data_IF_323523898228
#
_entry.id   IF_323523898228
#
_cell.length_a   1.000
_cell.length_b   1.000
_cell.length_c   1.000
_cell.angle_alpha   90.00
_cell.angle_beta   90.00
_cell.angle_gamma   90.00
#
_symmetry.space_group_name_H-M   'P 1'
#
loop_
_entity.id
_entity.type
_entity.pdbx_description
1 polymer ?
#
# COMPACT_ATOMS: atom_id res chain seq x y z
N UNK A 1 15.32 -6.29 -13.22
CA UNK A 1 16.25 -5.57 -12.89
C UNK A 1 16.29 -6.03 -11.19
N UNK A 2 16.40 -7.12 -10.83
CA UNK A 2 16.59 -7.65 -9.48
C UNK A 2 17.94 -8.29 -8.96
N UNK A 3 18.36 -7.37 -8.50
CA UNK A 3 20.34 -8.31 -8.04
C UNK A 3 21.01 -6.48 -7.20
N UNK A 4 20.30 -6.67 -5.57
CA UNK A 4 20.98 -6.24 -4.96
C UNK A 4 20.83 -6.61 -3.04
N UNK A 5 20.44 -7.83 -2.90
CA UNK A 5 20.11 -8.31 -1.18
C UNK A 5 21.15 -9.12 -0.83
N UNK A 6 22.36 -9.37 -1.80
CA UNK A 6 23.56 -9.80 -1.17
C UNK A 6 24.21 -8.69 -0.75
N UNK A 7 24.92 -8.81 0.67
CA UNK A 7 25.95 -8.58 1.16
C UNK A 7 25.40 -7.80 2.41
N UNK A 8 25.54 -8.59 3.48
CA UNK A 8 25.67 -7.78 5.21
C UNK A 8 24.61 -8.58 5.88
N UNK A 9 24.55 -9.51 6.27
CA UNK A 9 24.95 -10.00 7.26
C UNK A 9 24.75 -11.88 7.09
N UNK A 10 25.42 -12.14 7.90
CA UNK A 10 25.46 -13.77 7.93
C UNK A 10 23.61 -14.02 8.24
N UNK A 11 22.83 -14.65 7.59
CA UNK A 11 21.51 -15.16 8.09
C UNK A 11 21.15 -15.88 9.16
N UNK A 12 20.77 -15.26 10.27
CA UNK A 12 20.61 -15.71 11.75
C UNK A 12 19.29 -16.73 11.04
N UNK A 13 19.86 -18.29 11.10
CA UNK A 13 18.93 -19.35 11.10
C UNK A 13 17.63 -18.99 11.81
N UNK A 14 16.68 -18.42 11.83
CA UNK A 14 15.55 -18.62 12.23
C UNK A 14 15.11 -19.78 13.41
N UNK A 15 15.34 -19.91 14.45
CA UNK A 15 14.89 -21.36 15.10
C UNK A 15 13.85 -20.77 15.29
N UNK A 16 13.08 -20.44 15.10
CA UNK A 16 11.18 -20.32 15.54
C UNK A 16 11.06 -21.77 15.99
N UNK A 17 10.20 -22.04 16.79
CA UNK A 17 9.91 -22.57 17.33
C UNK A 17 8.92 -23.67 16.72
N UNK A 18 8.85 -24.88 16.45
CA UNK A 18 7.98 -25.27 15.35
C UNK A 18 6.59 -25.18 15.68
N UNK A 19 6.38 -24.77 16.69
CA UNK A 19 4.42 -24.74 17.35
C UNK A 19 4.64 -23.30 17.45
N UNK A 20 4.84 -22.27 16.80
CA UNK A 20 4.15 -21.30 16.49
C UNK A 20 2.68 -21.18 16.10
N UNK A 21 1.79 -21.47 16.86
CA UNK A 21 0.29 -21.09 16.70
C UNK A 21 -0.26 -19.78 17.14
N UNK A 22 -0.85 -19.62 16.01
CA UNK A 22 -1.67 -18.26 16.58
C UNK A 22 -2.99 -18.35 17.72
N UNK A 23 -2.97 -19.51 17.81
CA UNK A 23 -3.49 -20.06 19.31
C UNK A 23 -2.79 -19.21 20.65
N UNK A 24 -1.38 -19.71 20.66
CA UNK A 24 -0.31 -19.17 21.55
C UNK A 24 -0.17 -17.81 21.81
N UNK A 25 -0.24 -17.17 20.82
CA UNK A 25 -0.44 -15.86 20.72
C UNK A 25 -1.31 -15.28 21.77
N UNK A 26 -2.21 -15.68 21.63
CA UNK A 26 -3.79 -15.16 22.61
C UNK A 26 -3.31 -16.16 24.54
N UNK A 27 -2.47 -16.74 23.92
CA UNK A 27 -2.26 -17.07 26.02
C UNK A 27 -0.71 -16.47 26.41
N UNK A 28 -0.25 -15.87 25.46
CA UNK A 28 1.07 -14.93 26.03
C UNK A 28 0.15 -13.11 26.41
N UNK A 29 -0.95 -13.36 26.32
CA UNK A 29 -1.82 -12.11 26.48
C UNK A 29 -2.44 -11.97 28.02
N UNK A 30 -1.03 -12.27 28.83
CA UNK A 30 -0.69 -11.94 30.30
C UNK A 30 -0.87 -10.48 30.66
N UNK A 31 -1.53 -10.23 31.74
CA UNK A 31 -1.92 -8.23 31.85
C UNK A 31 -0.43 -8.26 32.49
N UNK A 32 0.29 -6.81 31.74
CA UNK A 32 1.37 -6.32 31.98
C UNK A 32 2.84 -7.07 33.23
N UNK A 33 3.58 -8.43 32.80
CA UNK A 33 4.79 -8.65 33.36
C UNK A 33 6.03 -7.72 33.15
N UNK A 34 5.91 -6.31 33.05
CA UNK A 34 6.72 -5.38 33.49
C UNK A 34 6.62 -4.99 34.90
N UNK A 35 7.57 -5.64 35.84
CA UNK A 35 7.32 -5.38 37.42
C UNK A 35 7.33 -4.34 37.79
N UNK A 36 6.07 -3.26 38.37
CA UNK A 36 6.10 -2.44 39.00
C UNK A 36 6.90 -2.08 39.60
N UNK A 37 8.32 -1.59 39.32
CA UNK A 37 9.49 -1.23 40.54
C UNK A 37 10.10 0.03 40.74
N UNK A 38 10.76 0.18 41.58
CA UNK A 38 11.00 2.36 42.03
C UNK A 38 10.98 3.10 41.01
N UNK A 39 10.32 3.97 40.81
CA UNK A 39 11.03 5.13 40.62
C UNK A 39 12.57 5.62 40.62
N UNK A 40 13.38 5.89 39.62
CA UNK A 40 14.69 6.29 39.25
C UNK A 40 15.54 5.29 40.83
N UNK A 41 15.73 3.83 39.67
CA UNK A 41 16.81 3.05 40.34
C UNK A 41 17.83 3.72 39.22
N UNK A 42 19.41 3.52 39.96
CA UNK A 42 19.84 3.98 38.58
C UNK A 42 20.43 2.68 37.48
N UNK A 43 20.60 3.41 35.88
CA UNK A 43 20.31 2.29 34.84
C UNK A 43 20.94 0.98 35.02
N UNK A 44 22.35 1.04 36.00
CA UNK A 44 22.82 -0.43 36.45
C UNK A 44 21.83 -1.21 37.44
N UNK A 45 21.33 -0.15 38.09
CA UNK A 45 20.73 -1.26 38.82
C UNK A 45 19.61 -2.22 38.23
N UNK A 46 18.68 -1.36 36.96
CA UNK A 46 17.73 -1.76 36.73
C UNK A 46 18.02 -2.72 36.23
N UNK A 47 19.22 -2.86 35.46
CA UNK A 47 19.81 -3.62 34.46
C UNK A 47 20.00 -4.97 34.82
N UNK A 48 20.15 -4.70 35.82
CA UNK A 48 20.13 -6.00 36.94
C UNK A 48 19.12 -6.72 37.54
N UNK A 49 18.12 -6.12 37.50
CA UNK A 49 16.49 -6.37 37.60
C UNK A 49 16.08 -7.10 36.64
N UNK A 50 16.45 -6.79 35.52
CA UNK A 50 15.17 -7.83 34.63
C UNK A 50 15.49 -9.01 34.44
N UNK A 51 14.52 -9.74 34.19
CA UNK A 51 13.84 -11.39 34.40
C UNK A 51 14.88 -11.95 33.28
N UNK A 52 15.69 -13.01 33.92
CA UNK A 52 16.79 -14.05 32.97
C UNK A 52 15.89 -13.99 31.75
N UNK A 53 14.48 -14.35 30.88
CA UNK A 53 13.82 -15.01 29.99
C UNK A 53 13.27 -13.71 29.35
N UNK A 54 13.63 -12.32 29.53
CA UNK A 54 13.48 -11.11 29.04
C UNK A 54 13.98 -10.97 27.53
N UNK A 55 15.17 -11.42 27.70
CA UNK A 55 16.25 -11.36 26.15
C UNK A 55 14.69 -12.15 24.83
N UNK A 56 14.35 -13.01 25.59
CA UNK A 56 13.97 -14.59 24.76
C UNK A 56 12.39 -13.72 24.71
N UNK A 57 11.77 -12.68 25.35
CA UNK A 57 10.63 -12.41 24.92
C UNK A 57 10.87 -11.06 23.92
N UNK A 58 11.97 -10.17 24.05
CA UNK A 58 12.10 -9.35 23.28
C UNK A 58 13.29 -9.62 21.81
N UNK A 59 13.51 -11.13 21.88
CA UNK A 59 14.84 -11.39 20.80
C UNK A 59 13.86 -11.04 19.28
N UNK A 60 12.37 -11.19 19.41
CA UNK A 60 11.68 -11.18 18.21
C UNK A 60 11.67 -9.92 17.81
N UNK A 61 11.21 -9.03 18.62
CA UNK A 61 11.51 -7.53 18.72
C UNK A 61 12.40 -6.84 17.79
N UNK A 62 13.42 -7.47 18.86
CA UNK A 62 15.06 -6.70 18.52
C UNK A 62 15.61 -6.97 16.83
N UNK A 63 15.37 -8.00 16.87
CA UNK A 63 15.44 -8.60 14.77
C UNK A 63 14.64 -8.14 14.49
N UNK A 64 13.23 -7.94 14.13
CA UNK A 64 12.53 -7.03 13.62
C UNK A 64 12.92 -5.74 13.48
N UNK A 65 13.03 -5.20 14.38
CA UNK A 65 13.85 -3.60 14.62
C UNK A 65 15.04 -3.70 13.87
N UNK A 66 15.51 -4.49 13.74
CA UNK A 66 17.23 -4.94 13.30
C UNK A 66 16.93 -4.77 12.02
N UNK A 67 16.13 -5.85 11.60
CA UNK A 67 16.30 -6.08 9.59
C UNK A 67 14.88 -4.53 9.39
N UNK A 68 14.76 -3.93 10.32
CA UNK A 68 13.84 -2.31 9.10
C UNK A 68 14.87 -1.61 9.55
N UNK A 69 15.48 -1.55 10.59
CA UNK A 69 16.79 -0.20 10.39
C UNK A 69 17.96 -0.39 9.42
N UNK A 70 18.18 -1.96 9.45
CA UNK A 70 19.06 -2.11 8.08
C UNK A 70 18.85 -1.80 6.98
N UNK A 71 17.25 -2.30 6.69
CA UNK A 71 16.60 -1.92 5.50
C UNK A 71 16.75 -0.75 4.63
N UNK A 72 16.49 0.66 5.84
CA UNK A 72 16.81 1.76 5.62
C UNK A 72 18.26 1.93 5.44
N UNK A 73 18.76 2.06 6.14
CA UNK A 73 20.36 1.72 5.82
C UNK A 73 20.86 1.16 4.76
N UNK A 74 20.35 0.15 4.10
CA UNK A 74 20.77 -0.11 3.12
C UNK A 74 21.02 0.97 1.14
N UNK A 75 20.47 1.51 1.70
CA UNK A 75 20.06 2.90 0.80
C UNK A 75 20.69 4.48 0.94
N UNK A 76 22.19 4.19 1.27
CA UNK A 76 22.86 5.35 1.63
C UNK A 76 22.92 6.60 1.47
N UNK A 77 22.36 6.52 0.30
CA UNK A 77 22.53 8.10 -0.55
C UNK A 77 20.77 8.79 -0.59
N UNK A 78 19.85 8.12 -0.60
CA UNK A 78 18.76 8.60 0.52
C UNK A 78 18.84 9.64 1.40
N UNK A 79 18.08 10.39 1.37
CA UNK A 79 17.87 11.51 2.07
C UNK A 79 17.80 11.34 3.67
N UNK A 80 16.49 10.56 3.70
CA UNK A 80 16.18 9.98 4.92
C UNK A 80 17.25 9.18 6.09
N UNK A 81 17.77 8.23 5.46
CA UNK A 81 18.96 7.53 6.02
C UNK A 81 19.74 8.41 6.16
N UNK A 82 20.69 9.53 5.58
CA UNK A 82 21.48 10.38 6.00
C UNK A 82 21.02 11.56 7.06
N UNK A 83 19.95 11.44 7.07
CA UNK A 83 19.23 12.49 8.30
C UNK A 83 19.11 11.72 9.83
N UNK A 84 19.05 10.39 9.74
CA UNK A 84 18.72 9.29 10.16
C UNK A 84 20.14 9.27 11.24
N UNK A 85 21.45 8.77 10.26
CA UNK A 85 22.58 8.79 10.98
C UNK A 85 23.30 9.91 11.14
N UNK A 86 23.34 11.02 11.05
CA UNK A 86 22.83 12.31 11.62
C UNK A 86 22.49 12.52 12.99
N UNK A 87 21.22 11.98 13.02
CA UNK A 87 20.71 12.67 14.69
C UNK A 87 21.27 11.40 15.45
N UNK A 88 21.02 10.60 14.98
CA UNK A 88 21.14 9.28 16.00
C UNK A 88 22.30 8.50 15.60
N UNK A 89 23.52 8.68 15.46
CA UNK A 89 24.70 8.52 15.06
C UNK A 89 24.66 6.94 14.69
N UNK A 90 23.21 5.97 14.26
CA UNK A 90 23.10 5.35 13.79
C UNK A 90 23.74 4.69 12.41
N UNK A 91 24.39 3.95 12.09
CA UNK A 91 25.35 3.55 10.89
C UNK A 91 24.79 2.00 10.55
N UNK A 92 25.29 1.38 9.57
CA UNK A 92 25.02 -0.13 8.98
C UNK A 92 25.70 -1.04 10.08
N UNK A 93 26.77 -0.40 10.45
CA UNK A 93 27.66 -1.38 11.32
C UNK A 93 27.45 -1.70 12.49
N UNK A 94 26.83 -0.11 13.09
CA UNK A 94 26.14 -0.66 14.74
C UNK A 94 25.68 -1.23 14.35
N UNK A 95 24.20 -0.99 13.44
CA UNK A 95 23.03 -1.85 13.14
C UNK A 95 23.24 -3.44 13.11
N UNK A 96 24.44 -3.77 12.27
CA UNK A 96 25.07 -5.17 12.33
C UNK A 96 25.37 -5.87 13.35
N UNK A 97 26.12 -4.98 14.51
CA UNK A 97 26.62 -5.60 15.53
C UNK A 97 25.69 -5.63 16.90
N UNK A 98 24.70 -4.75 16.67
CA UNK A 98 23.54 -4.94 17.44
C UNK A 98 22.46 -6.07 17.21
N UNK A 99 22.69 -6.34 15.96
CA UNK A 99 21.82 -7.55 15.51
C UNK A 99 22.27 -8.63 15.89
N UNK A 100 23.93 -8.40 16.17
CA UNK A 100 24.94 -9.76 16.85
C UNK A 100 23.85 -10.40 18.51
N UNK A 101 23.04 -9.17 19.01
CA UNK A 101 22.82 -10.05 20.71
C UNK A 101 21.95 -11.02 20.54
N UNK A 102 22.41 -12.37 21.05
CA UNK A 102 21.94 -13.59 21.09
C UNK A 102 21.54 -13.82 22.33
N UNK A 103 21.82 -13.26 23.47
CA UNK A 103 21.45 -13.52 24.69
C UNK A 103 21.57 -12.55 25.47
N UNK A 104 21.00 -12.96 27.13
CA UNK A 104 20.55 -11.91 27.76
C UNK A 104 21.38 -10.98 28.37
N UNK A 105 22.87 -12.36 28.30
CA UNK A 105 24.65 -11.47 28.63
C UNK A 105 24.45 -10.56 28.13
N UNK A 106 24.68 -10.83 26.41
CA UNK A 106 24.95 -10.05 25.50
C UNK A 106 24.27 -8.62 25.64
N UNK A 107 22.68 -8.42 25.89
CA UNK A 107 21.51 -7.82 25.41
C UNK A 107 22.07 -6.45 27.14
N UNK A 108 22.28 -6.95 27.77
CA UNK A 108 22.77 -6.88 29.33
C UNK A 108 24.29 -5.40 28.85
N UNK A 109 25.29 -6.40 28.46
CA UNK A 109 26.07 -5.66 28.14
C UNK A 109 26.44 -4.51 27.79
N UNK A 110 25.55 -4.87 26.08
CA UNK A 110 25.30 -3.61 25.51
C UNK A 110 24.28 -2.21 25.99
N UNK A 111 23.58 -2.62 26.81
CA UNK A 111 22.60 -1.46 27.41
C UNK A 111 24.08 -1.05 28.97
N UNK A 112 24.83 -1.63 29.48
CA UNK A 112 25.80 -0.79 29.93
C UNK A 112 27.15 -0.01 29.24
N UNK A 113 26.92 -0.40 28.17
CA UNK A 113 28.43 0.09 27.20
C UNK A 113 27.89 1.24 26.65
N UNK A 114 26.23 1.41 25.77
CA UNK A 114 25.58 2.52 25.37
C UNK A 114 24.26 2.02 24.75
N UNK A 115 23.70 2.66 26.09
CA UNK A 115 22.35 2.09 26.19
C UNK A 115 21.04 3.01 24.65
N UNK A 116 22.46 4.32 24.54
CA UNK A 116 21.67 5.38 23.95
C UNK A 116 21.62 4.53 22.52
N UNK A 117 22.04 3.67 21.59
CA UNK A 117 22.64 3.06 20.77
C UNK A 117 21.45 1.85 20.87
N UNK A 118 20.80 0.92 21.45
CA UNK A 118 19.73 0.09 21.11
C UNK A 118 18.39 0.96 21.67
N UNK A 119 18.87 2.25 22.36
CA UNK A 119 17.18 2.93 22.06
C UNK A 119 17.11 3.38 21.03
N UNK A 120 18.48 4.11 19.79
CA UNK A 120 17.81 4.90 18.68
C UNK A 120 17.79 3.26 18.14
N UNK A 121 18.53 2.27 17.99
CA UNK A 121 17.66 0.97 16.95
C UNK A 121 16.54 0.80 16.87
N UNK A 122 15.51 0.82 17.79
CA UNK A 122 13.96 0.13 18.35
C UNK A 122 13.59 1.41 17.76
N UNK A 123 13.74 3.24 18.56
CA UNK A 123 12.97 3.81 17.81
C UNK A 123 12.86 4.30 16.35
N UNK A 124 14.33 4.01 15.60
CA UNK A 124 14.49 4.29 13.97
C UNK A 124 13.51 2.48 13.67
N UNK A 125 14.01 1.42 14.01
CA UNK A 125 13.38 0.40 13.13
C UNK A 125 12.04 0.03 13.75
N UNK A 126 10.96 1.03 14.70
CA UNK A 126 9.69 0.79 14.79
C UNK A 126 9.02 1.94 13.96
N UNK A 127 9.80 2.88 14.15
CA UNK A 127 9.75 4.08 12.82
C UNK A 127 9.46 3.43 11.62
N UNK A 128 10.18 2.59 10.80
CA UNK A 128 10.43 2.54 9.79
C UNK A 128 9.23 1.12 9.45
N UNK A 129 8.86 0.40 10.39
CA UNK A 129 8.07 -0.59 10.31
C UNK A 129 6.63 0.37 9.94
N UNK A 130 6.19 0.99 10.14
CA UNK A 130 5.40 2.09 9.80
C UNK A 130 4.82 2.68 8.30
N UNK A 131 6.57 2.58 7.82
CA UNK A 131 6.53 2.86 5.89
C UNK A 131 6.35 1.88 5.13
N UNK A 132 6.27 2.68 4.30
CA UNK A 132 6.38 1.49 2.75
C UNK A 132 7.88 0.85 2.92
N UNK A 133 8.63 1.71 3.28
CA UNK A 133 10.14 1.13 3.50
C UNK A 133 10.45 -0.46 4.12
N UNK A 134 9.79 -0.93 4.96
CA UNK A 134 9.01 -2.46 5.87
C UNK A 134 8.82 -3.15 5.20
N UNK A 135 8.17 -2.78 3.02
CA UNK A 135 7.42 -3.98 2.68
C UNK A 135 9.01 -5.20 2.48
N UNK A 136 10.09 -4.49 1.77
CA UNK A 136 10.66 -5.74 1.72
C UNK A 136 10.95 -7.00 3.11
N UNK A 137 10.92 -5.93 4.02
CA UNK A 137 11.25 -6.90 5.49
C UNK A 137 10.58 -7.76 6.08
N UNK A 138 8.90 -7.21 5.99
CA UNK A 138 7.66 -7.73 6.11
C UNK A 138 7.39 -9.18 5.27
N UNK A 139 7.76 -8.61 3.69
CA UNK A 139 7.79 -9.96 2.70
C UNK A 139 9.01 -11.05 3.25
N UNK A 140 9.93 -10.41 3.11
CA UNK A 140 10.99 -11.72 3.81
C UNK A 140 10.16 -12.22 5.37
N UNK A 141 9.71 -11.54 6.25
CA UNK A 141 9.06 -12.79 7.40
C UNK A 141 8.31 -13.22 7.34
N UNK A 142 7.12 -12.70 6.47
CA UNK A 142 5.92 -13.53 5.77
C UNK A 142 6.61 -14.65 5.20
N UNK A 143 7.16 -14.68 4.32
CA UNK A 143 8.08 -16.08 3.39
C UNK A 143 8.40 -16.87 4.49
N UNK A 144 9.15 -16.50 4.97
CA UNK A 144 10.03 -17.15 6.28
C UNK A 144 9.32 -18.08 7.42
N UNK A 145 8.31 -17.42 7.94
CA UNK A 145 7.46 -17.89 9.08
C UNK A 145 5.92 -18.15 8.09
N UNK A 146 6.03 -18.39 6.84
CA UNK A 146 4.70 -18.80 6.11
C UNK A 146 3.47 -18.46 7.06
N UNK A 147 3.24 -17.57 7.15
CA UNK A 147 2.29 -16.74 7.53
C UNK A 147 1.46 -16.09 6.66
N UNK A 148 -0.35 -15.73 6.92
CA UNK A 148 -1.08 -14.56 6.10
C UNK A 148 -0.97 -12.95 6.59
N UNK A 149 -1.33 -12.39 6.12
CA UNK A 149 -1.10 -10.67 5.97
C UNK A 149 -1.80 -10.82 7.55
N UNK A 150 -2.85 -11.33 7.74
CA UNK A 150 -3.63 -11.06 9.56
C UNK A 150 -2.73 -11.64 10.48
N UNK A 151 -2.17 -12.68 10.29
CA UNK A 151 -0.96 -13.12 11.28
C UNK A 151 0.10 -12.05 11.33
N UNK A 152 0.59 -11.52 9.87
CA UNK A 152 1.82 -10.60 10.28
C UNK A 152 1.67 -9.16 10.77
N UNK A 153 0.38 -8.59 10.26
CA UNK A 153 -0.15 -7.54 10.96
C UNK A 153 -0.43 -7.60 12.61
N UNK A 154 -0.70 -8.72 13.44
CA UNK A 154 -0.67 -8.94 14.94
C UNK A 154 0.70 -9.27 15.06
N UNK A 155 1.45 -10.20 14.35
CA UNK A 155 3.13 -10.01 14.59
C UNK A 155 3.62 -8.87 14.80
N UNK A 156 3.90 -7.95 13.87
CA UNK A 156 4.07 -6.22 13.82
C UNK A 156 3.30 -5.58 14.82
N UNK A 157 2.05 -5.63 15.31
CA UNK A 157 1.78 -4.92 16.30
C UNK A 157 2.28 -5.78 17.78
N UNK A 158 2.42 -6.54 17.87
CA UNK A 158 2.93 -7.45 19.47
C UNK A 158 4.45 -7.21 19.24
N UNK A 159 5.38 -7.09 18.25
CA UNK A 159 6.70 -6.88 18.34
C UNK A 159 6.94 -4.96 19.13
N UNK A 160 5.65 -4.30 17.65
CA UNK A 160 5.70 -2.74 18.22
C UNK A 160 5.61 -2.27 19.55
N UNK A 161 4.30 -3.48 20.11
CA UNK A 161 3.49 -2.73 21.61
C UNK A 161 4.83 -3.04 23.04
N UNK A 162 5.41 -4.40 22.26
CA UNK A 162 6.67 -4.84 23.69
C UNK A 162 7.79 -3.97 23.40
N UNK A 163 8.33 -3.47 22.00
CA UNK A 163 9.68 -2.56 21.72
C UNK A 163 9.12 -1.42 22.49
N UNK A 164 8.43 -0.99 22.40
CA UNK A 164 7.75 0.53 22.73
C UNK A 164 7.57 0.80 24.05
N UNK A 165 6.94 -0.35 24.91
CA UNK A 165 7.21 -0.50 26.35
C UNK A 165 8.33 -0.77 26.90
N UNK A 166 9.19 -1.35 25.89
CA UNK A 166 10.61 -1.36 26.51
C UNK A 166 11.57 -0.01 26.44
N UNK A 167 10.92 0.99 25.28
CA UNK A 167 11.30 1.71 24.80
C UNK A 167 11.47 2.91 25.61
N UNK A 168 10.29 3.05 26.21
CA UNK A 168 9.52 3.85 27.20
C UNK A 168 10.08 3.54 28.83
N UNK A 169 10.43 1.97 29.37
CA UNK A 169 11.39 2.11 30.19
C UNK A 169 12.69 2.37 30.25
N UNK A 170 13.38 2.35 29.22
CA UNK A 170 14.63 2.73 28.61
C UNK A 170 15.00 4.51 28.58
N UNK A 171 13.60 5.05 27.99
CA UNK A 171 13.63 6.44 28.47
C UNK A 171 14.09 7.08 29.86
N UNK A 172 13.33 6.43 30.81
CA UNK A 172 12.88 6.61 32.13
C UNK A 172 14.67 6.42 32.89
N UNK A 173 15.14 5.98 32.41
CA UNK A 173 16.63 5.15 32.92
C UNK A 173 17.79 5.92 32.68
N UNK A 174 17.63 5.95 31.07
CA UNK A 174 18.72 7.10 29.90
C UNK A 174 18.84 8.99 31.01
N UNK A 175 19.91 9.06 31.08
CA UNK A 175 20.96 9.90 31.65
C UNK A 175 20.16 10.83 30.79
N UNK A 176 19.57 12.31 31.79
CA UNK A 176 19.04 13.51 30.40
C UNK A 176 17.43 12.87 29.93
N UNK A 177 16.70 12.72 30.64
CA UNK A 177 15.17 12.06 29.84
C UNK A 177 14.68 13.10 29.17
N UNK A 178 14.82 14.21 29.61
CA UNK A 178 14.46 15.53 28.61
C UNK A 178 14.94 15.67 27.47
N UNK A 179 16.35 15.75 27.12
CA UNK A 179 17.46 15.48 26.09
C UNK A 179 16.48 14.38 25.30
N UNK A 180 16.43 13.29 25.66
CA UNK A 180 15.99 11.94 25.25
C UNK A 180 14.46 12.40 24.53
N UNK A 181 14.11 13.12 25.23
CA UNK A 181 12.47 13.09 24.18
C UNK A 181 12.50 14.02 23.38
N UNK A 182 13.44 15.22 23.38
CA UNK A 182 13.45 16.36 22.36
C UNK A 182 14.10 15.35 21.37
N UNK A 183 15.11 14.65 21.29
CA UNK A 183 15.51 13.66 20.67
C UNK A 183 14.93 12.84 19.93
N UNK A 184 13.76 12.13 20.53
CA UNK A 184 12.67 11.73 19.72
C UNK A 184 12.07 12.08 18.88
N UNK A 185 11.88 13.40 19.76
CA UNK A 185 10.02 14.22 18.55
C UNK A 185 11.11 14.76 17.54
N UNK A 186 12.92 14.96 17.13
CA UNK A 186 13.45 15.17 15.69
C UNK A 186 13.54 14.09 14.85
N UNK A 187 13.29 12.96 15.68
CA UNK A 187 13.56 11.39 14.74
C UNK A 187 12.11 11.22 13.74
N UNK A 188 11.21 11.46 14.71
CA UNK A 188 9.71 10.92 14.82
C UNK A 188 9.54 12.60 13.36
N UNK A 189 10.04 13.83 13.65
CA UNK A 189 9.59 14.64 12.82
C UNK A 189 10.34 14.29 11.34
N UNK A 190 11.54 13.97 11.31
CA UNK A 190 11.96 13.41 9.96
C UNK A 190 11.22 12.41 9.64
N UNK A 191 10.81 11.51 9.96
CA UNK A 191 9.46 10.05 9.29
C UNK A 191 8.59 10.63 9.33
N UNK A 192 7.96 12.10 9.62
CA UNK A 192 6.51 12.17 9.52
C UNK A 192 6.16 13.29 8.42
N UNK A 193 7.69 13.60 8.26
CA UNK A 193 8.15 14.43 6.91
C UNK A 193 8.25 13.45 5.57
N UNK A 194 9.40 12.28 5.79
CA UNK A 194 8.92 11.38 4.62
C UNK A 194 7.96 10.61 4.30
N UNK A 195 6.64 10.72 5.18
CA UNK A 195 5.31 9.72 5.11
C UNK A 195 4.39 10.53 4.71
N UNK A 196 4.79 12.24 5.13
CA UNK A 196 4.14 12.75 4.17
C UNK A 196 4.82 13.37 2.41
N UNK A 197 5.91 13.16 2.25
CA UNK A 197 6.41 13.44 0.88
C UNK A 197 6.20 11.72 -0.17
N UNK A 198 5.82 10.72 1.03
CA UNK A 198 5.44 9.39 0.15
C UNK A 198 4.53 8.54 0.67
N UNK A 199 2.91 8.79 0.36
CA UNK A 199 2.11 8.48 1.08
C UNK A 199 2.23 6.82 0.53
N UNK A 200 1.63 6.35 1.27
CA UNK A 200 1.22 4.70 0.93
C UNK A 200 0.17 4.52 -0.35
N UNK A 201 0.24 3.46 -1.20
CA UNK A 201 -0.28 3.30 -2.05
C UNK A 201 -1.88 3.47 -1.77
N UNK A 202 -2.73 3.84 -2.11
CA UNK A 202 -4.07 3.60 -1.73
C UNK A 202 -4.53 2.68 -2.10
N UNK A 203 -5.29 1.75 -1.17
CA UNK A 203 -6.03 0.85 -0.93
C UNK A 203 -7.10 0.23 -2.12
N UNK A 204 -6.11 -1.14 -2.53
CA UNK A 204 -7.35 -1.52 -3.66
C UNK A 204 -8.30 -2.09 -3.10
N UNK A 205 -9.75 -1.69 -4.00
CA UNK A 205 -11.04 -1.47 -4.10
C UNK A 205 -11.55 -2.93 -4.53
N UNK A 206 -10.55 -3.10 -5.98
CA UNK A 206 -11.04 -4.59 -6.59
C UNK A 206 -10.26 -5.05 -7.17
N UNK A 207 -10.32 -6.43 -7.44
CA UNK A 207 -9.39 -7.23 -8.51
C UNK A 207 -10.47 -7.73 -9.50
N UNK A 208 -9.86 -7.10 -10.75
CA UNK A 208 -10.87 -7.70 -12.00
C UNK A 208 -9.90 -8.33 -13.06
N UNK A 209 -10.43 -9.51 -13.70
CA UNK A 209 -10.00 -10.20 -14.62
C UNK A 209 -10.96 -10.17 -15.73
N UNK A 210 -10.35 -8.91 -16.62
CA UNK A 210 -11.64 -9.24 -18.09
C UNK A 210 -11.60 -10.35 -18.79
N UNK A 211 -12.10 -10.74 -19.27
CA UNK A 211 -12.10 -11.65 -20.56
C UNK A 211 -11.56 -10.37 -21.70
N UNK A 212 -11.11 -10.62 -23.40
CA UNK A 212 -10.45 -9.92 -24.11
C UNK A 212 -11.55 -9.08 -24.72
N UNK A 213 -12.90 -9.83 -24.86
CA UNK A 213 -14.14 -8.81 -25.50
C UNK A 213 -14.28 -7.57 -24.20
N UNK A 214 -14.25 -7.80 -23.18
CA UNK A 214 -14.48 -6.96 -22.18
C UNK A 214 -13.27 -5.99 -21.79
N UNK A 215 -12.02 -6.10 -21.91
CA UNK A 215 -10.53 -5.53 -21.88
C UNK A 215 -11.14 -4.83 -22.88
N UNK A 216 -11.32 -4.80 -24.90
CA UNK A 216 -11.00 -4.34 -25.80
C UNK A 216 -12.06 -3.18 -25.18
N UNK A 217 -13.56 -3.59 -24.82
CA UNK A 217 -14.49 -2.58 -24.73
C UNK A 217 -13.81 -1.35 -23.99
N UNK A 218 -13.34 -2.26 -22.38
CA UNK A 218 -13.04 -1.22 -21.66
C UNK A 218 -11.70 0.06 -22.07
N UNK A 219 -10.77 -0.04 -23.15
CA UNK A 219 -9.72 0.43 -23.97
C UNK A 219 -11.00 1.26 -25.00
N UNK A 220 -11.60 0.97 -25.69
CA UNK A 220 -12.47 1.83 -26.25
C UNK A 220 -13.33 2.58 -25.18
N UNK A 221 -13.67 3.00 -24.97
CA UNK A 221 -14.56 3.57 -23.88
C UNK A 221 -13.82 4.65 -22.99
N UNK A 222 -12.49 3.91 -22.71
CA UNK A 222 -11.69 5.24 -22.15
C UNK A 222 -10.98 6.32 -23.31
N UNK A 223 -10.78 5.56 -24.69
CA UNK A 223 -10.49 5.87 -25.53
C UNK A 223 -11.42 7.10 -26.87
N UNK A 224 -12.81 6.25 -26.29
CA UNK A 224 -13.79 7.91 -26.69
C UNK A 224 -13.86 8.28 -26.17
N UNK A 225 -14.05 8.47 -24.32
CA UNK A 225 -14.32 9.63 -23.49
C UNK A 225 -12.81 10.96 -23.60
N UNK A 226 -11.59 10.15 -23.94
CA UNK A 226 -10.25 11.04 -24.37
C UNK A 226 -10.71 11.96 -25.36
N UNK A 227 -10.89 11.08 -26.48
CA UNK A 227 -11.18 11.42 -27.92
C UNK A 227 -12.37 12.39 -28.05
N UNK A 228 -13.62 12.60 -27.35
CA UNK A 228 -14.42 13.84 -27.14
C UNK A 228 -13.86 15.36 -27.08
N UNK A 229 -14.20 16.46 -28.20
CA UNK A 229 -14.19 17.55 -28.08
C UNK A 229 -14.38 18.19 -26.65
N UNK A 230 -13.31 19.08 -25.92
CA UNK A 230 -13.73 19.66 -24.87
C UNK A 230 -14.63 20.68 -24.81
N UNK A 231 -14.81 21.48 -26.35
CA UNK A 231 -15.09 22.28 -26.35
C UNK A 231 -16.19 22.79 -27.88
N UNK A 232 -17.11 21.17 -27.40
CA UNK A 232 -18.19 21.07 -28.34
C UNK A 232 -19.50 21.73 -27.94
N UNK A 233 -20.37 21.67 -29.44
CA UNK A 233 -21.63 22.41 -29.85
C UNK A 233 -22.30 21.91 -28.33
N UNK A 234 -22.49 20.83 -28.19
CA UNK A 234 -23.45 19.90 -27.71
C UNK A 234 -23.46 19.80 -26.48
N UNK A 235 -24.53 19.48 -25.18
CA UNK A 235 -24.74 19.79 -23.96
C UNK A 235 -23.95 18.78 -23.30
N UNK A 236 -24.31 17.53 -23.53
CA UNK A 236 -23.63 16.20 -23.20
C UNK A 236 -22.02 16.30 -23.15
N UNK A 237 -21.48 16.81 -24.42
CA UNK A 237 -20.07 17.17 -24.59
C UNK A 237 -19.17 17.73 -23.28
N UNK A 238 -20.22 19.07 -23.28
CA UNK A 238 -19.43 19.80 -22.15
C UNK A 238 -19.68 19.61 -20.46
N UNK A 239 -20.88 18.27 -20.83
CA UNK A 239 -20.89 18.32 -19.43
C UNK A 239 -19.92 16.65 -19.42
N UNK A 240 -19.79 16.67 -20.30
CA UNK A 240 -18.93 14.98 -19.36
C UNK A 240 -17.10 15.88 -19.59
N UNK A 241 -16.52 17.13 -20.31
CA UNK A 241 -15.50 17.86 -20.21
C UNK A 241 -15.70 18.07 -18.57
N UNK A 242 -16.91 18.34 -18.49
CA UNK A 242 -17.12 19.32 -16.52
C UNK A 242 -16.71 18.06 -15.21
N UNK A 243 -16.36 16.85 -15.58
CA UNK A 243 -16.57 15.91 -14.75
C UNK A 243 -14.78 15.37 -14.73
N UNK A 244 -14.60 15.79 -13.67
CA UNK A 244 -12.63 15.91 -13.61
C UNK A 244 -12.32 14.67 -13.77
N UNK A 245 -12.68 13.49 -13.28
CA UNK A 245 -11.85 12.41 -13.58
C UNK A 245 -12.04 11.97 -15.00
N UNK A 246 -12.83 12.17 -15.84
CA UNK A 246 -13.02 12.17 -17.35
C UNK A 246 -12.81 13.06 -18.29
N UNK A 247 -11.67 13.65 -17.81
CA UNK A 247 -10.73 15.00 -18.44
C UNK A 247 -9.98 13.98 -18.87
N UNK A 248 -8.93 14.22 -20.30
CA UNK A 248 -8.21 13.57 -21.13
C UNK A 248 -6.64 13.56 -20.61
N UNK A 249 -6.43 14.32 -19.39
CA UNK A 249 -5.01 14.38 -18.70
C UNK A 249 -5.67 12.83 -16.79
N UNK A 250 -6.32 13.19 -16.76
CA UNK A 250 -6.93 12.02 -15.79
C UNK A 250 -6.78 10.57 -16.39
N UNK A 251 -6.94 10.23 -17.62
CA UNK A 251 -7.89 9.21 -18.34
C UNK A 251 -5.95 8.66 -18.42
N UNK A 252 -5.38 9.25 -18.76
CA UNK A 252 -4.05 9.18 -19.56
C UNK A 252 -3.44 7.42 -19.03
N UNK A 253 -3.02 8.04 -17.18
CA UNK A 253 -2.73 7.15 -16.81
C UNK A 253 -3.69 5.43 -16.66
N UNK A 254 -4.75 4.89 -16.47
CA UNK A 254 -5.37 4.50 -17.06
C UNK A 254 -5.51 3.49 -18.65
N UNK A 255 -5.65 4.61 -19.40
CA UNK A 255 -5.29 4.53 -20.78
C UNK A 255 -4.03 3.51 -21.15
N UNK A 256 -3.09 3.65 -20.31
CA UNK A 256 -1.50 3.11 -20.83
C UNK A 256 -1.69 1.90 -19.93
N UNK A 257 -1.93 1.90 -18.09
CA UNK A 257 -1.98 0.35 -17.84
C UNK A 257 -3.26 -0.13 -18.78
N UNK A 258 -4.33 -0.13 -18.93
CA UNK A 258 -5.19 -1.06 -20.04
C UNK A 258 -4.49 -1.16 -21.15
N UNK A 259 -3.43 -0.50 -21.59
CA UNK A 259 -2.58 -1.23 -23.50
C UNK A 259 -1.97 -1.93 -23.02
N UNK A 260 -1.32 -1.83 -21.89
CA UNK A 260 -0.47 -3.17 -21.74
C UNK A 260 -1.11 -4.56 -21.10
N UNK A 261 -1.73 -4.42 -20.47
CA UNK A 261 -2.18 -5.50 -19.74
C UNK A 261 -3.32 -6.32 -20.76
N UNK A 262 -2.49 -7.28 -20.25
CA UNK A 262 -3.32 -8.91 -21.41
C UNK A 262 -4.34 -9.65 -20.54
N UNK A 263 -5.35 -10.16 -21.21
CA UNK A 263 -6.50 -10.80 -21.27
C UNK A 263 -6.02 -11.78 -20.23
N UNK A 264 -7.51 -12.07 -19.36
CA UNK A 264 -7.26 -12.75 -18.02
C UNK A 264 -5.97 -12.18 -16.94
N UNK A 265 -5.63 -11.27 -17.04
CA UNK A 265 -4.75 -10.92 -15.97
C UNK A 265 -5.10 -10.07 -14.97
N UNK A 266 -5.41 -10.17 -13.79
CA UNK A 266 -5.57 -9.59 -12.67
C UNK A 266 -4.90 -8.23 -12.51
N UNK A 267 -5.83 -7.05 -12.68
CA UNK A 267 -6.32 -5.91 -12.72
C UNK A 267 -6.24 -5.01 -11.12
N UNK A 268 -5.50 -4.82 -10.48
CA UNK A 268 -6.28 -4.30 -8.81
C UNK A 268 -6.13 -2.93 -9.31
N UNK A 269 -7.93 -2.73 -8.59
CA UNK A 269 -8.59 -1.25 -8.81
C UNK A 269 -8.06 -0.49 -7.85
N UNK A 270 -8.05 0.67 -7.80
CA UNK A 270 -8.38 1.93 -6.32
C UNK A 270 -9.73 2.31 -6.52
N UNK A 271 -10.52 2.21 -5.75
CA UNK A 271 -12.06 2.91 -5.47
C UNK A 271 -11.64 4.65 -6.78
N UNK A 272 -11.16 5.19 -6.85
CA UNK A 272 -11.01 6.60 -7.78
C UNK A 272 -11.69 6.05 -8.59
N UNK A 273 -9.97 4.81 -9.39
CA UNK A 273 -10.07 3.98 -10.63
C UNK A 273 -11.12 3.28 -11.36
N UNK A 274 -12.08 2.21 -10.01
CA UNK A 274 -13.06 2.14 -10.43
C UNK A 274 -13.98 3.03 -10.39
N UNK A 275 -14.38 4.08 -10.25
CA UNK A 275 -15.53 4.84 -10.44
C UNK A 275 -14.78 5.70 -11.76
N UNK A 276 -13.74 5.87 -12.56
CA UNK A 276 -13.65 6.25 -13.25
C UNK A 276 -13.59 5.39 -14.49
N UNK A 277 -13.22 4.29 -14.40
CA UNK A 277 -14.27 2.87 -15.17
C UNK A 277 -15.53 3.23 -15.49
N UNK A 278 -15.84 2.81 -14.69
CA UNK A 278 -17.72 3.55 -14.22
C UNK A 278 -18.12 4.25 -15.34
N UNK A 279 -17.93 5.36 -14.85
CA UNK A 279 -18.07 6.91 -15.68
C UNK A 279 -17.88 6.44 -17.08
N UNK A 280 -16.64 5.98 -17.53
CA UNK A 280 -16.17 5.85 -18.76
C UNK A 280 -16.85 5.01 -19.57
N UNK A 281 -17.38 3.66 -18.97
CA UNK A 281 -17.99 2.83 -19.47
C UNK A 281 -19.90 3.40 -20.08
N UNK A 282 -20.66 4.43 -19.05
CA UNK A 282 -21.35 5.17 -18.70
C UNK A 282 -21.41 5.77 -19.97
N UNK A 283 -20.54 6.75 -20.15
CA UNK A 283 -20.12 7.74 -21.19
C UNK A 283 -20.28 7.14 -22.51
N UNK A 284 -19.83 5.88 -22.62
CA UNK A 284 -19.14 5.27 -23.86
C UNK A 284 -20.76 4.37 -24.03
N UNK A 285 -21.55 4.14 -23.26
CA UNK A 285 -23.02 3.31 -23.69
C UNK A 285 -23.94 4.33 -24.13
N UNK A 286 -23.78 5.92 -23.75
CA UNK A 286 -24.39 7.10 -24.06
C UNK A 286 -24.23 7.18 -25.59
N UNK A 287 -23.12 7.48 -25.78
CA UNK A 287 -22.34 8.14 -27.12
C UNK A 287 -22.71 6.84 -28.47
N UNK A 288 -22.73 5.98 -28.21
CA UNK A 288 -23.24 4.29 -28.72
C UNK A 288 -24.64 4.51 -29.13
N UNK A 289 -25.50 4.93 -28.30
CA UNK A 289 -27.01 4.91 -28.52
C UNK A 289 -27.32 6.18 -28.96
N UNK A 290 -26.88 7.61 -28.78
CA UNK A 290 -27.33 8.43 -29.68
C UNK A 290 -26.08 9.43 -30.50
N UNK A 291 -27.11 10.37 -31.43
CA UNK A 291 -26.62 10.53 -32.51
C UNK A 291 -25.07 11.65 -32.58
N UNK A 292 -24.41 10.90 -31.68
CA UNK A 292 -23.45 12.14 -31.30
C UNK A 292 -22.21 11.81 -32.24
N UNK A 293 -22.38 9.98 -32.59
CA UNK A 293 -21.44 9.39 -33.12
C UNK A 293 -21.37 9.95 -34.55
N UNK A 294 -22.77 10.07 -34.94
CA UNK A 294 -23.11 10.30 -36.69
C UNK A 294 -22.67 12.02 -36.38
N UNK A 295 -22.91 12.59 -35.09
CA UNK A 295 -22.19 14.04 -35.63
C UNK A 295 -21.00 14.46 -35.84
N UNK A 296 -20.15 13.90 -34.75
CA UNK A 296 -18.27 13.74 -34.72
C UNK A 296 -18.41 13.41 -36.01
N UNK A 297 -19.08 12.29 -36.79
CA UNK A 297 -18.35 11.40 -38.20
C UNK A 297 -17.13 10.48 -38.15
N UNK A 298 -17.92 9.85 -36.79
CA UNK A 298 -16.88 8.48 -36.29
C UNK A 298 -17.47 7.33 -36.79
N UNK A 299 -18.88 7.68 -37.50
CA UNK A 299 -19.49 6.44 -37.54
C UNK A 299 -18.49 5.46 -38.88
N UNK A 300 -17.47 6.39 -39.03
CA UNK A 300 -16.66 5.85 -40.71
C UNK A 300 -15.87 5.11 -39.53
N UNK A 301 -15.23 5.12 -38.77
CA UNK A 301 -14.21 4.64 -37.79
C UNK A 301 -14.08 3.71 -36.90
N UNK A 302 -15.76 3.30 -36.65
CA UNK A 302 -16.01 1.76 -35.97
C UNK A 302 -15.81 0.76 -36.64
N UNK A 303 -15.07 -0.42 -36.48
CA UNK A 303 -15.30 -1.36 -37.55
C UNK A 303 -16.04 -1.98 -37.28
N UNK A 304 -16.76 -2.25 -39.03
CA UNK A 304 -17.57 -2.73 -39.38
C UNK A 304 -17.53 -4.65 -40.10
N UNK A 305 -18.43 -5.21 -39.57
CA UNK A 305 -18.51 -6.10 -39.75
C UNK A 305 -18.14 -6.64 -41.26
N UNK A 306 -16.92 -7.21 -41.87
CA UNK A 306 -16.53 -7.52 -42.84
C UNK A 306 -18.09 -8.39 -43.56
N UNK A 307 -18.51 -7.63 -44.88
CA UNK A 307 -19.82 -8.01 -45.41
C UNK A 307 -19.15 -9.65 -46.28
N UNK A 308 -18.97 -10.42 -46.06
CA UNK A 308 -19.07 -11.87 -46.82
C UNK A 308 -20.23 -11.39 -47.51
N UNK A 309 -20.10 -11.81 -48.58
CA UNK A 309 -21.05 -11.42 -50.17
C UNK A 309 -22.54 -13.12 -49.27
N UNK A 310 -23.97 -11.91 -48.93
CA UNK A 310 -25.12 -12.52 -49.28
C UNK A 310 -25.80 -11.35 -49.78
N UNK A 311 -26.58 -11.38 -51.51
CA UNK A 311 -27.35 -10.87 -51.77
C UNK A 311 -29.06 -11.06 -50.68
N UNK A 312 -29.17 -9.96 -49.92
CA UNK A 312 -30.39 -10.07 -49.35
C UNK A 312 -30.14 -8.74 -48.61
N UNK A 313 -30.99 -7.74 -48.51
CA UNK A 313 -31.56 -6.22 -47.97
C UNK A 313 -31.10 -6.16 -46.91
N UNK A 314 -30.23 -4.59 -46.65
CA UNK A 314 -29.62 -4.42 -45.26
C UNK A 314 -30.32 -4.56 -44.12
N UNK A 315 -30.12 -5.60 -43.54
CA UNK A 315 -30.49 -5.16 -41.87
C UNK A 315 -29.09 -5.78 -41.10
N UNK A 316 -28.59 -4.87 -40.96
CA UNK A 316 -27.71 -5.29 -39.82
C UNK A 316 -26.51 -3.64 -39.18
N UNK A 317 -27.30 -2.86 -38.57
CA UNK A 317 -26.45 -2.05 -37.12
C UNK A 317 -27.13 -2.82 -36.03
N UNK A 318 -27.84 -3.61 -35.52
CA UNK A 318 -28.13 -3.49 -34.02
C UNK A 318 -27.41 -4.40 -33.70
N UNK A 319 -26.76 -5.48 -34.11
CA UNK A 319 -26.29 -6.46 -33.19
C UNK A 319 -24.82 -6.09 -32.35
N UNK A 320 -24.33 -5.08 -32.98
CA UNK A 320 -22.98 -4.49 -32.39
C UNK A 320 -23.05 -3.38 -31.11
N UNK A 321 -24.14 -2.74 -31.34
CA UNK A 321 -24.99 -1.96 -30.59
C UNK A 321 -25.53 -2.20 -29.17
N UNK A 322 -26.06 -3.57 -29.65
CA UNK A 322 -26.58 -4.03 -28.40
C UNK A 322 -25.97 -5.32 -27.95
N UNK A 323 -24.25 -5.63 -28.42
CA UNK A 323 -23.52 -6.27 -27.77
C UNK A 323 -22.60 -5.26 -26.64
N UNK A 324 -22.34 -4.07 -27.13
CA UNK A 324 -22.00 -2.82 -26.16
C UNK A 324 -22.99 -3.02 -25.50
N UNK A 325 -24.02 -2.57 -25.73
CA UNK A 325 -24.68 -2.06 -24.37
C UNK A 325 -24.69 -3.28 -23.10
N UNK A 326 -24.77 -4.44 -23.65
CA UNK A 326 -25.34 -5.30 -22.69
C UNK A 326 -23.44 -5.79 -21.88
N UNK A 327 -22.24 -5.23 -22.23
CA UNK A 327 -21.23 -5.05 -21.71
C UNK A 327 -21.28 -3.99 -21.03
N UNK A 328 -21.94 -2.78 -21.48
CA UNK A 328 -21.92 -1.33 -20.24
C UNK A 328 -22.45 -2.13 -19.29
N UNK A 329 -24.16 -2.66 -19.38
CA UNK A 329 -24.94 -2.92 -18.45
C UNK A 329 -24.74 -3.94 -17.76
N UNK A 330 -23.58 -5.03 -17.95
CA UNK A 330 -23.42 -5.93 -17.09
C UNK A 330 -21.64 -5.28 -15.84
N UNK A 331 -21.36 -4.55 -16.50
CA UNK A 331 -20.33 -3.94 -15.78
C UNK A 331 -20.90 -2.76 -14.77
N UNK A 332 -22.26 -2.33 -15.11
CA UNK A 332 -22.19 -1.18 -14.10
C UNK A 332 -23.43 -2.00 -13.37
N UNK A 333 -23.63 -3.27 -13.10
CA UNK A 333 -24.40 -3.76 -12.66
C UNK A 333 -23.94 -4.29 -11.21
N UNK A 334 -22.33 -5.02 -11.77
CA UNK A 334 -21.35 -5.53 -11.21
C UNK A 334 -21.01 -4.65 -10.10
N UNK A 335 -20.80 -3.21 -10.85
CA UNK A 335 -20.34 -2.35 -10.14
C UNK A 335 -21.28 -1.87 -8.40
N UNK A 336 -22.41 -1.73 -8.99
CA UNK A 336 -23.37 -1.51 -8.17
C UNK A 336 -23.29 -2.33 -7.02
N UNK A 337 -24.09 -3.46 -7.75
CA UNK A 337 -24.08 -4.26 -6.65
C UNK A 337 -23.00 -4.89 -5.55
N UNK A 338 -21.72 -4.66 -5.97
CA UNK A 338 -20.05 -5.00 -5.55
C UNK A 338 -20.02 -3.83 -4.47
N UNK A 339 -20.76 -2.70 -4.41
CA UNK A 339 -19.94 -1.15 -3.78
C UNK A 339 -21.52 -0.58 -3.98
N UNK A 340 -22.43 -1.58 -2.59
CA UNK A 340 -24.32 -0.42 -2.62
C UNK A 340 -23.93 0.49 -1.91
N UNK A 341 -22.98 0.52 -0.93
CA UNK A 341 -22.85 2.02 0.25
C UNK A 341 -21.54 2.85 -0.31
N UNK A 342 -21.16 2.62 -1.08
CA UNK A 342 -19.82 3.56 -1.75
C UNK A 342 -20.22 4.47 -1.74
N UNK A 343 -20.36 5.99 -1.13
CA UNK A 343 -20.75 7.07 -1.68
C UNK A 343 -20.13 7.78 -2.91
N UNK A 344 -18.86 7.39 -2.87
CA UNK A 344 -17.90 7.64 -4.37
C UNK A 344 -18.99 7.48 -6.18
N UNK A 345 -19.27 5.93 -5.46
CA UNK A 345 -20.00 4.89 -6.65
C UNK A 345 -21.73 5.55 -6.74
N UNK A 346 -21.85 6.22 -5.64
CA UNK A 346 -23.30 6.97 -5.37
C UNK A 346 -23.50 8.35 -6.24
N UNK A 347 -22.21 9.19 -5.97
CA UNK A 347 -22.02 10.19 -6.42
C UNK A 347 -21.77 10.30 -8.10
N UNK A 348 -21.03 9.35 -8.31
CA UNK A 348 -20.91 8.95 -9.94
C UNK A 348 -21.66 8.68 -10.26
N UNK A 349 -22.63 7.91 -10.19
CA UNK A 349 -24.27 7.68 -10.61
C UNK A 349 -25.03 8.62 -10.48
N UNK A 350 -25.06 9.85 -9.58
CA UNK A 350 -25.88 10.52 -9.63
C UNK A 350 -25.11 11.83 -11.08
N UNK A 351 -23.70 12.06 -11.18
CA UNK A 351 -23.44 12.56 -12.18
C UNK A 351 -23.76 11.93 -13.96
N UNK A 352 -23.66 10.49 -13.73
CA UNK A 352 -23.64 10.05 -14.56
C UNK A 352 -25.89 10.04 -15.25
N UNK A 353 -26.47 10.30 -14.13
CA UNK A 353 -27.87 10.72 -14.57
C UNK A 353 -27.88 11.93 -15.39
N UNK A 354 -27.22 12.81 -14.61
CA UNK A 354 -26.82 13.88 -15.19
C UNK A 354 -26.71 14.41 -16.32
N UNK A 355 -25.47 13.40 -16.86
CA UNK A 355 -25.14 12.94 -18.25
C UNK A 355 -26.41 12.71 -19.41
N UNK A 356 -27.58 11.84 -19.11
CA UNK A 356 -28.26 11.59 -19.38
C UNK A 356 -29.16 12.94 -19.93
N UNK A 357 -29.55 13.32 -18.88
CA UNK A 357 -30.54 14.65 -19.23
C UNK A 357 -29.76 15.28 -20.42
N UNK A 358 -28.60 15.06 -20.54
CA UNK A 358 -27.92 16.40 -21.29
C UNK A 358 -27.58 15.74 -22.59
N UNK A 359 -28.11 14.68 -23.07
CA UNK A 359 -28.47 13.92 -24.29
C UNK A 359 -29.74 14.54 -24.95
#
# INVERSE_FOLDING_TARGET
MLFYLTILAKPRVFLFPKDFSPANACVICGPNRFPFMPDSAPLATWLHSLPDDFYDQLAHALSLHGMAAAELLSRPIDELPRQITTLTGLDAAQVARLNTIGSHAQLVQALEENPRQLYDLLLVGGLVLDTSLAVPVLAYVRQQMRIDNAQLAKLKQYCLELSGTFLGALEQHLPAALLTGLHRLRVEEVFARYVAANPPPPPTAATIRFTDPQLQMMRLALLLVHSLPEAGEQPFMRAVAAIEPLRPAALEPMIARLGQLQPAEALLLTLPELVQLYQAMQVCGMVFVSDVLGTLGLEEALPQPAAEGSAAPPAAPASSRQAVGEMVSSFTHWVQQTFPDAPEIAAARAQVLALADAL
#
